data_IF_801026362564
#
_entry.id   IF_801026362564
#
_cell.length_a   1.000
_cell.length_b   1.000
_cell.length_c   1.000
_cell.angle_alpha   90.00
_cell.angle_beta   90.00
_cell.angle_gamma   90.00
#
_symmetry.space_group_name_H-M   'P 1'
#
loop_
_entity.id
_entity.type
_entity.pdbx_description
1 polymer ?
#
# COMPACT_ATOMS: atom_id res chain seq x y z
N UNK A 1 -7.38 -22.00 -12.90
CA UNK A 1 -8.16 -21.52 -12.26
C UNK A 1 -8.30 -21.67 -10.56
N UNK A 2 -7.24 -20.74 -9.79
CA UNK A 2 -7.59 -20.57 -8.50
C UNK A 2 -8.58 -19.78 -7.89
N UNK A 3 -9.25 -20.57 -6.67
CA UNK A 3 -10.21 -20.67 -6.36
C UNK A 3 -10.06 -18.87 -5.29
N UNK A 4 -10.35 -17.93 -5.39
CA UNK A 4 -9.90 -17.20 -4.95
C UNK A 4 -11.43 -16.52 -3.68
N UNK A 5 -10.99 -17.42 -2.53
CA UNK A 5 -11.42 -17.32 -1.10
C UNK A 5 -11.43 -16.02 -0.87
N UNK A 6 -12.10 -15.23 -0.89
CA UNK A 6 -12.64 -13.88 -0.01
C UNK A 6 -12.10 -14.03 1.11
N UNK A 7 -11.02 -13.64 1.21
CA UNK A 7 -10.01 -13.52 2.49
C UNK A 7 -10.59 -12.67 3.65
N UNK A 8 -11.46 -12.76 4.29
CA UNK A 8 -11.93 -11.68 5.37
C UNK A 8 -11.28 -10.64 5.81
N UNK A 9 -11.26 -9.78 5.60
CA UNK A 9 -9.83 -8.17 5.60
C UNK A 9 -9.99 -8.66 7.41
N UNK A 10 -11.00 -8.69 8.16
CA UNK A 10 -11.06 -8.40 9.86
C UNK A 10 -9.75 -10.05 9.73
N UNK A 11 -10.02 -10.92 9.29
CA UNK A 11 -8.72 -12.43 9.96
C UNK A 11 -7.92 -12.06 9.25
N UNK A 12 -7.19 -11.38 7.94
CA UNK A 12 -5.66 -10.69 7.44
C UNK A 12 -5.47 -9.80 8.64
N UNK A 13 -6.08 -8.77 9.11
CA UNK A 13 -5.45 -7.76 10.01
C UNK A 13 -5.28 -8.83 11.46
N UNK A 14 -5.46 -9.61 11.73
CA UNK A 14 -5.31 -10.35 13.15
C UNK A 14 -4.42 -11.20 12.93
N UNK A 15 -4.02 -11.78 11.76
CA UNK A 15 -3.02 -12.55 11.04
C UNK A 15 -1.59 -11.72 10.70
N UNK A 16 -1.76 -10.70 10.43
CA UNK A 16 -0.82 -9.79 9.83
C UNK A 16 -0.21 -8.99 10.90
N UNK A 17 -1.04 -8.67 11.78
CA UNK A 17 -0.40 -7.40 12.81
C UNK A 17 0.29 -8.50 14.02
N UNK A 18 1.35 -7.95 14.13
CA UNK A 18 2.35 -8.83 15.28
C UNK A 18 1.59 -8.26 17.08
N UNK A 19 0.32 -9.52 17.50
CA UNK A 19 -0.10 -9.05 18.60
C UNK A 19 0.38 -8.81 19.77
N UNK A 20 1.69 -9.38 19.87
CA UNK A 20 2.34 -8.65 20.77
C UNK A 20 3.17 -7.44 20.50
N UNK A 21 3.76 -6.78 19.20
CA UNK A 21 3.83 -5.68 18.75
C UNK A 21 3.33 -4.82 19.40
N UNK A 22 1.31 -5.11 18.71
CA UNK A 22 0.58 -4.01 19.00
C UNK A 22 0.40 -3.65 20.51
N UNK A 23 0.59 -5.18 21.26
CA UNK A 23 0.48 -4.95 22.76
C UNK A 23 1.45 -4.03 23.24
N UNK A 24 2.85 -4.07 22.96
CA UNK A 24 4.15 -3.59 23.23
C UNK A 24 3.95 -1.45 23.44
N UNK A 25 3.43 -1.38 21.80
CA UNK A 25 2.51 -0.14 21.48
C UNK A 25 1.69 0.63 22.81
N UNK A 26 0.76 -0.31 22.70
CA UNK A 26 -0.13 0.23 23.44
C UNK A 26 -0.14 0.62 25.20
N UNK A 27 1.07 -0.47 25.52
CA UNK A 27 1.82 -0.38 26.80
C UNK A 27 2.84 1.25 26.74
N UNK A 28 3.49 0.95 25.75
CA UNK A 28 4.32 2.42 25.49
C UNK A 28 3.64 3.85 25.22
N UNK A 29 2.18 4.08 24.42
CA UNK A 29 1.62 4.59 24.16
C UNK A 29 0.82 5.05 25.41
N UNK A 30 0.48 4.14 26.14
CA UNK A 30 -0.16 4.47 27.80
C UNK A 30 0.80 5.33 28.46
N UNK A 31 2.09 5.19 28.13
CA UNK A 31 3.25 5.68 29.19
C UNK A 31 3.39 6.87 28.80
N UNK A 32 3.17 7.45 27.44
CA UNK A 32 4.05 8.02 26.87
C UNK A 32 2.84 9.29 26.74
N UNK A 33 1.85 9.12 26.63
CA UNK A 33 0.23 10.16 26.40
C UNK A 33 0.06 10.21 25.01
N UNK A 34 0.01 9.42 24.21
CA UNK A 34 0.20 9.09 23.19
C UNK A 34 -1.23 8.93 22.31
N UNK A 35 -1.44 10.07 21.29
CA UNK A 35 -3.18 9.91 20.62
C UNK A 35 -3.87 8.87 19.85
N UNK A 36 -5.11 8.28 20.27
CA UNK A 36 -5.29 6.94 20.05
C UNK A 36 -5.08 6.90 18.17
N UNK A 37 -5.14 8.04 17.59
CA UNK A 37 -5.01 8.29 16.46
C UNK A 37 -3.30 7.74 15.60
N UNK A 38 -2.78 7.85 16.55
CA UNK A 38 -1.04 7.55 16.39
C UNK A 38 -1.04 5.71 16.53
N UNK A 39 -1.70 5.06 17.44
CA UNK A 39 -1.85 3.68 17.45
C UNK A 39 -2.80 3.12 16.42
N UNK A 40 -3.64 3.57 15.63
CA UNK A 40 -4.10 3.26 14.49
C UNK A 40 -3.75 3.25 13.31
N UNK A 41 -2.70 4.39 13.47
CA UNK A 41 -1.99 4.48 12.13
C UNK A 41 -0.42 3.48 12.19
N UNK A 42 0.00 3.18 13.22
CA UNK A 42 0.94 2.00 13.18
C UNK A 42 0.73 0.97 13.02
N UNK A 43 -1.18 0.35 13.07
CA UNK A 43 -1.66 -1.20 12.90
C UNK A 43 -1.99 -0.60 11.18
N UNK A 44 -1.64 0.15 11.06
CA UNK A 44 -1.96 0.37 9.05
C UNK A 44 -0.79 0.06 8.62
N UNK A 45 0.09 0.44 9.21
CA UNK A 45 1.62 0.31 9.01
C UNK A 45 2.24 -1.37 8.77
N UNK A 46 1.60 -1.86 9.96
CA UNK A 46 1.74 -3.20 10.37
C UNK A 46 1.31 -3.85 8.86
N UNK A 47 -0.12 -4.02 8.55
CA UNK A 47 -0.68 -4.74 7.37
C UNK A 47 -0.52 -4.06 6.43
N UNK A 48 0.88 -3.22 6.17
CA UNK A 48 0.56 -2.48 4.64
C UNK A 48 2.03 -2.76 4.14
N UNK A 49 1.74 -3.69 2.61
CA UNK A 49 3.09 -4.62 2.24
C UNK A 49 4.37 -3.47 1.79
N UNK A 50 4.13 -2.16 1.81
CA UNK A 50 5.57 -1.26 1.91
C UNK A 50 6.13 -0.80 3.44
N UNK A 51 5.08 -1.25 4.41
CA UNK A 51 6.02 -1.25 5.61
C UNK A 51 6.07 -2.60 6.70
N UNK A 52 5.92 -3.39 6.30
CA UNK A 52 5.57 -4.63 6.85
C UNK A 52 6.17 -5.89 6.00
N UNK A 53 7.69 -6.46 6.30
CA UNK A 53 7.98 -7.23 5.47
C UNK A 53 7.14 -8.80 5.50
N UNK A 54 6.44 -8.76 7.07
CA UNK A 54 5.25 -10.31 6.68
C UNK A 54 4.29 -10.02 5.68
N UNK A 55 3.73 -8.56 5.62
CA UNK A 55 2.44 -8.27 4.98
C UNK A 55 2.89 -7.94 3.01
N UNK A 56 4.08 -7.72 2.82
CA UNK A 56 4.74 -7.63 1.70
C UNK A 56 4.67 -9.39 0.89
N UNK A 57 4.56 -10.11 1.30
CA UNK A 57 4.37 -11.52 0.59
C UNK A 57 3.09 -12.01 0.54
N UNK A 58 1.69 -11.15 1.41
CA UNK A 58 0.41 -11.55 1.59
C UNK A 58 -0.64 -10.42 1.23
N UNK A 59 -0.06 -9.28 1.10
CA UNK A 59 -0.91 -8.22 0.49
C UNK A 59 -0.74 -7.46 -0.78
N UNK A 60 -1.37 -7.32 -1.84
CA UNK A 60 -1.17 -6.44 -2.77
C UNK A 60 -0.97 -5.12 -2.95
N UNK A 61 -0.70 -4.07 -3.65
CA UNK A 61 -0.91 -3.03 -4.06
C UNK A 61 -0.96 -2.45 -5.27
N UNK A 62 -1.66 -1.23 -5.71
CA UNK A 62 -2.07 -0.75 -6.86
C UNK A 62 -1.45 0.32 -7.03
N UNK A 63 -1.15 0.85 -8.21
CA UNK A 63 0.05 1.61 -8.44
C UNK A 63 -1.07 2.78 -9.60
N UNK A 64 -2.13 3.86 -9.97
CA UNK A 64 -2.85 4.77 -10.46
C UNK A 64 -1.75 5.96 -11.08
N UNK A 65 -1.26 5.47 -12.75
CA UNK A 65 -0.22 6.22 -12.90
C UNK A 65 -1.22 7.85 -13.64
N UNK A 66 -1.70 8.57 -12.60
CA UNK A 66 -2.23 9.60 -12.74
C UNK A 66 -1.85 10.93 -12.79
N UNK A 67 -0.40 11.02 -11.76
CA UNK A 67 0.58 11.95 -11.54
C UNK A 67 1.52 12.30 -13.09
N UNK A 68 1.70 12.52 -14.19
CA UNK A 68 2.70 13.18 -15.44
C UNK A 68 3.56 13.81 -15.01
N UNK A 69 3.30 15.12 -14.47
CA UNK A 69 4.40 16.06 -13.97
C UNK A 69 5.13 15.86 -13.02
N UNK A 70 6.23 15.98 -12.92
CA UNK A 70 7.53 16.13 -11.71
C UNK A 70 8.05 17.39 -11.74
N UNK A 71 7.98 18.30 -10.32
CA UNK A 71 8.64 19.80 -10.09
C UNK A 71 10.23 20.00 -10.36
N UNK A 72 10.83 18.14 -9.82
CA UNK A 72 12.14 18.13 -10.32
C UNK A 72 12.51 17.34 -11.24
N UNK A 73 14.10 17.16 -11.38
CA UNK A 73 14.78 16.27 -12.81
C UNK A 73 15.80 15.59 -11.77
N UNK A 74 15.61 14.59 -11.46
CA UNK A 74 17.20 13.57 -10.68
C UNK A 74 17.83 13.29 -11.57
N UNK A 75 19.19 12.95 -12.01
CA UNK A 75 20.27 13.04 -12.67
C UNK A 75 20.17 11.83 -13.12
N UNK A 76 19.64 10.81 -12.53
CA UNK A 76 19.33 9.45 -12.81
C UNK A 76 17.70 8.98 -13.67
N UNK A 77 17.21 10.19 -13.87
CA UNK A 77 15.60 9.57 -13.81
C UNK A 77 15.32 9.94 -15.52
N UNK A 78 14.73 8.65 -15.73
CA UNK A 78 13.95 8.97 -17.32
C UNK A 78 12.69 8.23 -17.15
N UNK A 79 12.18 9.88 -17.24
CA UNK A 79 10.45 9.65 -17.47
C UNK A 79 9.87 9.29 -18.80
N UNK A 80 8.88 8.24 -19.09
CA UNK A 80 8.72 7.94 -19.84
C UNK A 80 7.07 6.93 -19.09
N UNK A 81 6.52 6.76 -20.99
CA UNK A 81 5.10 5.84 -20.96
C UNK A 81 6.27 4.95 -22.22
N UNK A 82 6.08 3.71 -21.36
CA UNK A 82 6.44 2.53 -22.28
C UNK A 82 6.24 1.36 -21.23
N UNK A 83 5.72 -0.08 -22.89
CA UNK A 83 5.02 -1.18 -22.07
C UNK A 83 6.15 -2.15 -22.02
N UNK A 84 7.90 -1.76 -22.33
CA UNK A 84 8.78 -2.74 -21.40
C UNK A 84 9.60 -2.89 -20.87
N UNK A 85 9.65 -1.31 -20.30
CA UNK A 85 10.81 -1.17 -19.41
C UNK A 85 10.31 -1.52 -17.81
N UNK A 86 10.62 -2.22 -17.09
CA UNK A 86 9.89 -2.28 -15.73
C UNK A 86 11.22 -1.39 -14.94
N UNK A 87 11.29 -0.38 -14.65
CA UNK A 87 11.76 0.80 -13.65
C UNK A 87 10.95 1.62 -13.06
N UNK A 88 11.25 2.22 -11.98
CA UNK A 88 10.53 3.33 -11.20
C UNK A 88 10.32 4.54 -12.45
N UNK A 89 8.75 5.15 -12.53
CA UNK A 89 8.16 6.42 -12.50
C UNK A 89 8.18 5.91 -14.26
N UNK A 90 7.63 4.59 -14.38
CA UNK A 90 7.13 3.90 -15.83
C UNK A 90 6.03 3.49 -15.98
N UNK A 91 4.86 3.93 -16.43
CA UNK A 91 3.82 3.36 -16.65
C UNK A 91 3.80 3.27 -18.16
N UNK A 92 2.39 2.50 -18.64
CA UNK A 92 1.56 1.91 -19.82
C UNK A 92 1.39 3.45 -20.52
N UNK A 93 -0.14 3.60 -19.80
CA UNK A 93 -0.48 5.28 -20.07
C UNK A 93 -0.62 5.28 -18.91
N UNK A 94 -1.20 7.06 -18.91
CA UNK A 94 -1.33 8.13 -18.36
C UNK A 94 -3.29 8.30 -18.35
N UNK A 95 -3.62 8.00 -16.73
CA UNK A 95 -5.34 7.97 -16.72
C UNK A 95 -5.83 9.13 -15.92
N UNK A 96 -6.91 9.20 -16.41
CA UNK A 96 -7.43 10.22 -15.90
C UNK A 96 -8.05 10.13 -14.60
N UNK A 97 -8.11 11.20 -13.67
CA UNK A 97 -9.12 10.67 -12.15
C UNK A 97 -9.70 9.66 -12.22
N UNK A 98 -11.39 9.89 -12.91
CA UNK A 98 -12.40 9.30 -13.18
C UNK A 98 -11.74 7.73 -14.04
N UNK A 99 -11.58 7.61 -14.87
CA UNK A 99 -10.47 6.51 -15.39
C UNK A 99 -9.68 5.54 -14.45
N UNK A 100 -9.04 6.02 -13.72
CA UNK A 100 -8.35 5.88 -12.22
C UNK A 100 -8.89 5.27 -11.44
N UNK A 101 -10.60 5.54 -11.12
CA UNK A 101 -11.20 5.01 -10.09
C UNK A 101 -11.67 3.59 -10.96
N UNK A 102 -12.42 3.75 -12.49
CA UNK A 102 -13.25 2.32 -13.09
C UNK A 102 -11.86 1.23 -12.90
N UNK A 103 -10.44 1.44 -13.22
CA UNK A 103 -9.60 0.78 -13.53
C UNK A 103 -9.79 0.18 -12.06
N UNK A 104 -9.67 0.68 -11.02
CA UNK A 104 -9.36 0.27 -9.56
C UNK A 104 -10.63 -0.62 -9.57
N UNK A 105 -11.54 -0.25 -9.45
CA UNK A 105 -12.76 -1.46 -9.33
C UNK A 105 -12.91 -2.72 -10.01
N UNK A 106 -12.57 -2.56 -11.35
CA UNK A 106 -12.09 -3.34 -12.19
C UNK A 106 -11.15 -4.57 -11.49
N UNK A 107 -9.96 -4.32 -11.04
CA UNK A 107 -8.85 -4.51 -10.96
C UNK A 107 -9.01 -5.27 -9.37
N UNK A 108 -10.09 -4.88 -8.75
CA UNK A 108 -10.33 -5.68 -7.63
C UNK A 108 -11.49 -7.18 -7.95
N UNK A 109 -12.33 -6.75 -9.03
CA UNK A 109 -13.36 -7.63 -8.93
C UNK A 109 -12.37 -9.08 -9.48
#
# INVERSE_FOLDING_TARGET
MVKKERVNNKKMLEELSDQEIITKIKKVANLKGVSEKYIENLKKAGIHPCYSEKAHFKVGRIHLPVAPKCNIQCKYCKRGINKVEYRPGVANAILKPKEALEFLEESIE
#
